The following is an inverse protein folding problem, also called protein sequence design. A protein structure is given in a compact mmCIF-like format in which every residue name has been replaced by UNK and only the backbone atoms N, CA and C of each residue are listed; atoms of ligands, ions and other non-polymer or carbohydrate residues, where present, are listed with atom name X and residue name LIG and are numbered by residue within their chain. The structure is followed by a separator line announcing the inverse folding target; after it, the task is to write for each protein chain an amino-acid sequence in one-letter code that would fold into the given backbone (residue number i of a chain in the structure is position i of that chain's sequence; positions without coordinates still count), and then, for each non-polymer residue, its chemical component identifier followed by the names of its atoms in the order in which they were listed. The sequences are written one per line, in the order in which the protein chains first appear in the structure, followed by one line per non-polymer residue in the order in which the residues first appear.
data_IF_555186305807
#
_entry.id   IF_555186305807
#
_cell.length_a   1.000
_cell.length_b   1.000
_cell.length_c   1.000
_cell.angle_alpha   90.00
_cell.angle_beta   90.00
_cell.angle_gamma   90.00
#
_symmetry.space_group_name_H-M   'P 1'
#
loop_
_entity.id
_entity.type
_entity.pdbx_description
1 polymer ?
#
# COMPACT_ATOMS: atom_id res chain seq x y z
N UNK A 1 15.06 35.41 -38.06
CA UNK A 1 14.24 34.39 -37.61
C UNK A 1 13.34 35.05 -36.08
N UNK A 2 12.20 35.45 -36.12
CA UNK A 2 11.77 35.32 -34.48
C UNK A 2 11.37 34.25 -34.08
N UNK A 3 12.14 33.51 -33.08
CA UNK A 3 11.43 32.50 -32.67
C UNK A 3 10.23 33.46 -31.87
N UNK A 4 9.37 33.07 -31.97
CA UNK A 4 7.76 33.42 -31.06
C UNK A 4 8.10 32.87 -29.62
N UNK A 5 8.30 34.15 -28.71
CA UNK A 5 8.06 33.57 -27.13
C UNK A 5 7.43 32.23 -26.96
N UNK A 6 6.03 32.51 -27.22
CA UNK A 6 5.13 31.53 -27.40
C UNK A 6 5.21 29.94 -27.64
N UNK A 7 6.49 29.52 -28.78
CA UNK A 7 7.05 28.45 -29.11
C UNK A 7 7.85 27.99 -28.10
N UNK A 8 8.75 28.69 -27.34
CA UNK A 8 9.78 28.56 -26.22
C UNK A 8 9.14 27.94 -25.24
N UNK A 9 8.18 28.49 -24.08
CA UNK A 9 7.41 28.77 -23.38
C UNK A 9 6.89 27.21 -23.51
N UNK A 10 6.25 26.75 -24.73
CA UNK A 10 5.49 25.64 -24.75
C UNK A 10 6.34 24.04 -24.62
N UNK A 11 8.03 24.41 -25.33
CA UNK A 11 8.60 23.39 -25.27
C UNK A 11 9.26 23.11 -23.97
N UNK A 12 9.48 24.43 -23.17
CA UNK A 12 9.89 24.51 -21.43
C UNK A 12 8.78 23.44 -20.71
N UNK A 13 7.77 23.86 -21.07
CA UNK A 13 6.68 22.72 -20.65
C UNK A 13 6.22 21.38 -21.01
N UNK A 14 6.51 21.66 -22.55
CA UNK A 14 6.92 19.91 -22.17
C UNK A 14 7.81 19.03 -21.95
N UNK A 15 8.70 20.00 -22.05
CA UNK A 15 10.28 19.08 -20.87
C UNK A 15 9.64 19.06 -19.56
N UNK A 16 9.05 20.02 -18.88
CA UNK A 16 8.78 19.47 -17.85
C UNK A 16 7.58 18.61 -17.37
N UNK A 17 7.42 18.25 -17.82
CA UNK A 17 5.73 16.92 -17.82
C UNK A 17 6.80 15.67 -18.64
N UNK A 18 7.70 15.91 -19.31
CA UNK A 18 8.24 14.29 -19.71
C UNK A 18 9.35 13.96 -18.46
N UNK A 19 9.84 14.58 -17.25
CA UNK A 19 10.37 13.97 -16.34
C UNK A 19 9.78 13.14 -15.11
N UNK A 20 8.51 13.23 -15.66
CA UNK A 20 7.85 12.13 -14.05
C UNK A 20 6.67 11.25 -14.66
N UNK A 21 7.27 10.62 -16.19
CA UNK A 21 6.31 9.74 -16.49
C UNK A 21 6.93 8.28 -15.35
N UNK A 22 6.85 8.67 -14.33
CA UNK A 22 7.40 6.82 -13.47
C UNK A 22 6.69 6.13 -14.01
N UNK A 23 6.55 4.72 -14.88
CA UNK A 23 5.61 3.93 -15.06
C UNK A 23 5.20 3.37 -13.72
N UNK A 24 3.91 3.99 -13.57
CA UNK A 24 2.75 3.29 -12.71
C UNK A 24 2.51 2.46 -12.64
N UNK A 25 2.95 0.75 -12.16
CA UNK A 25 2.74 -0.59 -12.41
C UNK A 25 1.55 -0.63 -11.94
N UNK A 26 0.16 -1.34 -12.01
CA UNK A 26 -0.81 -1.84 -11.63
C UNK A 26 -0.90 -3.01 -11.07
N UNK A 27 -1.18 -3.12 -9.17
CA UNK A 27 -1.25 -4.30 -8.44
C UNK A 27 -1.82 -5.68 -9.35
N UNK A 28 -3.21 -4.99 -10.25
CA UNK A 28 -3.66 -6.38 -10.55
C UNK A 28 -5.09 -6.67 -9.45
N UNK A 29 -5.06 -5.62 -7.83
CA UNK A 29 -5.95 -6.64 -7.32
C UNK A 29 -7.35 -6.76 -7.31
N UNK A 30 -8.00 -6.27 -8.14
CA UNK A 30 -9.41 -5.98 -8.51
C UNK A 30 -10.24 -6.39 -8.57
N UNK A 31 -10.08 -8.11 -8.67
CA UNK A 31 -10.87 -9.03 -8.26
C UNK A 31 -10.90 -9.59 -6.50
N UNK A 32 -9.90 -9.05 -5.73
CA UNK A 32 -10.04 -8.88 -4.43
C UNK A 32 -10.46 -7.42 -3.10
N UNK A 33 -10.68 -6.81 -4.58
CA UNK A 33 -11.24 -5.58 -3.97
C UNK A 33 -13.12 -5.73 -4.04
N UNK A 34 -13.62 -5.20 -3.24
CA UNK A 34 -15.52 -4.74 -3.75
C UNK A 34 -15.44 -3.25 -4.90
N UNK A 35 -16.64 -2.87 -4.83
CA UNK A 35 -16.86 -2.18 -6.07
C UNK A 35 -16.30 -0.47 -5.17
N UNK A 36 -16.13 -0.56 -3.53
CA UNK A 36 -15.57 0.61 -3.04
C UNK A 36 -14.05 0.67 -2.78
N UNK A 37 -13.60 -0.02 -3.88
CA UNK A 37 -12.08 -0.54 -3.68
C UNK A 37 -11.59 -0.58 -2.39
N UNK A 38 -12.35 -1.49 -1.56
CA UNK A 38 -11.72 -2.57 -0.06
C UNK A 38 -11.78 -3.73 0.32
N UNK A 39 -10.04 -4.17 0.58
CA UNK A 39 -9.97 -5.72 0.32
C UNK A 39 -10.75 -6.25 0.75
N UNK A 40 -11.66 -7.43 0.02
CA UNK A 40 -12.71 -8.57 0.80
C UNK A 40 -12.13 -9.03 1.73
N UNK A 41 -12.67 -9.30 2.56
CA UNK A 41 -12.09 -10.47 4.12
C UNK A 41 -13.42 -11.09 3.95
N UNK A 42 -13.34 -12.59 4.62
CA UNK A 42 -12.46 -13.25 4.38
C UNK A 42 -12.11 -13.62 3.00
N UNK A 43 -10.55 -14.16 3.37
CA UNK A 43 -9.79 -14.96 1.59
C UNK A 43 -9.16 -15.96 2.01
N UNK A 44 -8.54 -17.21 0.88
CA UNK A 44 -7.83 -18.03 1.35
C UNK A 44 -6.79 -17.86 0.68
N UNK A 45 -5.81 -18.64 0.54
CA UNK A 45 -4.39 -18.18 0.15
C UNK A 45 -4.71 -18.81 -1.81
N UNK A 46 -5.20 -19.98 -1.85
CA UNK A 46 -5.53 -20.31 -3.03
C UNK A 46 -6.28 -18.92 -4.02
N UNK A 47 -7.67 -18.33 -3.70
CA UNK A 47 -8.10 -17.37 -4.07
C UNK A 47 -7.18 -16.33 -4.41
N UNK A 48 -6.35 -15.61 -3.55
CA UNK A 48 -5.79 -15.04 -3.47
C UNK A 48 -3.96 -14.93 -5.19
N UNK A 49 -3.79 -16.45 -4.61
CA UNK A 49 -2.81 -16.80 -5.52
C UNK A 49 -3.86 -16.93 -7.08
N UNK A 50 -4.74 -17.22 -7.05
CA UNK A 50 -5.28 -17.15 -8.20
C UNK A 50 -5.70 -16.12 -9.14
N UNK A 51 -6.07 -14.78 -8.17
CA UNK A 51 -6.38 -13.45 -7.94
C UNK A 51 -4.90 -12.74 -9.07
N UNK A 52 -3.95 -13.03 -7.86
CA UNK A 52 -2.79 -12.34 -8.63
C UNK A 52 -1.62 -13.43 -9.81
N UNK A 53 -2.25 -14.44 -9.77
CA UNK A 53 -1.26 -15.22 -10.99
C UNK A 53 -0.15 -15.59 -10.37
N UNK A 54 0.09 -15.81 -9.23
CA UNK A 54 1.55 -15.92 -8.43
C UNK A 54 1.28 -17.46 -7.46
N UNK A 55 1.86 -18.11 -6.88
CA UNK A 55 1.96 -18.96 -6.04
C UNK A 55 2.26 -18.50 -4.99
N UNK A 56 1.41 -18.92 -3.99
CA UNK A 56 2.08 -18.81 -2.05
C UNK A 56 3.14 -19.01 -1.89
N UNK A 57 3.67 -18.11 -1.45
CA UNK A 57 4.98 -18.71 -0.32
C UNK A 57 4.13 -18.69 1.33
N UNK A 58 4.69 -19.91 1.82
CA UNK A 58 4.13 -20.11 2.91
C UNK A 58 5.97 -20.08 4.39
N UNK A 59 5.71 -19.74 5.30
CA UNK A 59 6.77 -19.49 5.94
C UNK A 59 5.73 -19.95 7.56
N UNK A 60 6.78 -19.96 8.22
CA UNK A 60 6.77 -20.11 9.87
C UNK A 60 7.36 -18.98 10.49
N UNK A 61 7.10 -18.17 11.68
CA UNK A 61 8.39 -17.05 12.37
C UNK A 61 8.08 -18.31 13.61
N UNK A 62 9.23 -17.37 14.31
CA UNK A 62 9.94 -18.12 15.40
C UNK A 62 8.55 -18.82 16.85
N UNK A 63 7.65 -18.38 16.86
CA UNK A 63 6.62 -18.68 17.59
C UNK A 63 5.36 -19.39 16.75
N UNK A 64 6.14 -20.40 15.37
CA UNK A 64 4.97 -21.04 14.79
C UNK A 64 3.93 -20.66 14.32
N UNK A 65 3.77 -19.23 14.27
CA UNK A 65 2.68 -18.62 13.42
C UNK A 65 2.93 -18.96 12.16
N UNK A 66 2.38 -19.18 11.08
CA UNK A 66 1.87 -19.52 9.85
C UNK A 66 1.88 -18.44 8.99
N UNK A 67 2.36 -17.55 7.90
CA UNK A 67 2.03 -16.72 7.69
C UNK A 67 2.19 -17.53 5.50
N UNK A 68 1.28 -16.70 4.73
CA UNK A 68 1.76 -16.25 3.42
C UNK A 68 1.95 -15.15 2.76
N UNK A 69 2.46 -15.57 1.76
CA UNK A 69 3.09 -13.94 0.89
C UNK A 69 3.11 -14.26 -0.52
N UNK A 70 2.69 -13.17 -1.64
CA UNK A 70 2.70 -13.40 -2.50
C UNK A 70 3.68 -12.07 -3.14
N UNK A 71 4.50 -12.19 -4.30
CA UNK A 71 5.35 -11.26 -4.62
C UNK A 71 5.02 -11.10 -6.01
N UNK A 72 3.89 -10.04 -6.54
CA UNK A 72 3.44 -9.81 -7.69
C UNK A 72 4.75 -9.26 -8.81
N UNK A 73 4.01 -9.96 -10.40
CA UNK A 73 4.90 -8.95 -11.36
C UNK A 73 5.25 -7.57 -10.83
N UNK A 74 4.40 -6.75 -10.66
CA UNK A 74 4.48 -5.17 -10.31
C UNK A 74 5.37 -5.00 -9.13
N UNK A 75 6.04 -5.83 -8.64
CA UNK A 75 6.57 -5.91 -7.83
C UNK A 75 6.29 -5.35 -5.95
N UNK A 76 4.71 -5.20 -6.13
CA UNK A 76 4.06 -5.40 -4.82
C UNK A 76 3.94 -6.58 -3.53
N UNK A 77 4.53 -6.32 -3.05
CA UNK A 77 4.20 -8.02 -2.01
C UNK A 77 3.34 -7.81 -1.19
N UNK A 78 2.58 -8.59 -1.13
CA UNK A 78 1.55 -8.99 0.08
C UNK A 78 1.89 -10.26 1.09
N UNK A 79 1.53 -9.87 2.28
CA UNK A 79 1.94 -10.97 3.36
C UNK A 79 0.52 -10.96 4.57
N UNK A 80 0.29 -11.92 4.72
CA UNK A 80 -0.66 -11.88 5.87
C UNK A 80 -0.18 -13.48 7.26
N UNK A 81 -0.34 -13.35 8.53
CA UNK A 81 -1.09 -14.23 8.85
C UNK A 81 -2.19 -15.00 8.74
N UNK A 82 -2.00 -16.43 9.05
CA UNK A 82 -3.40 -17.38 8.70
C UNK A 82 -3.72 -17.83 9.78
N UNK A 83 -4.58 -17.25 9.83
CA UNK A 83 -5.70 -17.65 10.78
C UNK A 83 -6.27 -19.28 11.16
N UNK A 84 -7.33 -19.36 11.29
CA UNK A 84 -7.99 -21.08 11.50
C UNK A 84 -7.96 -21.33 10.57
N UNK A 85 -8.63 -22.60 9.88
CA UNK A 85 -8.11 -23.25 8.42
C UNK A 85 -8.00 -22.23 7.08
N UNK A 86 -6.86 -21.53 7.62
CA UNK A 86 -5.38 -20.63 6.70
C UNK A 86 -6.22 -19.54 6.08
N UNK A 87 -7.95 -19.03 6.84
CA UNK A 87 -8.41 -17.98 6.59
C UNK A 87 -7.52 -16.57 6.92
N UNK A 88 -7.49 -15.81 5.49
CA UNK A 88 -6.78 -14.29 5.57
C UNK A 88 -7.76 -13.28 5.90
N UNK A 89 -7.99 -13.04 7.37
CA UNK A 89 -8.92 -12.15 8.01
C UNK A 89 -7.70 -10.34 8.22
N UNK A 90 -6.32 -10.26 7.41
CA UNK A 90 -5.47 -9.42 7.56
C UNK A 90 -4.67 -8.99 6.20
N UNK A 91 -4.27 -8.26 6.32
CA UNK A 91 -3.24 -7.88 4.81
C UNK A 91 -2.53 -6.88 4.63
N UNK A 92 -1.18 -7.13 4.30
CA UNK A 92 -0.15 -6.17 4.52
C UNK A 92 0.35 -5.72 2.67
N UNK A 93 0.56 -5.03 2.54
CA UNK A 93 1.31 -4.17 1.22
C UNK A 93 2.37 -3.64 1.77
N UNK A 94 3.69 -4.05 0.99
CA UNK A 94 4.60 -3.15 0.75
C UNK A 94 5.62 -3.33 -0.28
N UNK A 95 6.97 -2.89 -0.73
CA UNK A 95 7.87 -3.04 -1.69
C UNK A 95 8.87 -3.34 -1.10
N UNK A 96 9.38 -4.65 -1.57
CA UNK A 96 10.09 -5.11 -0.82
C UNK A 96 11.74 -4.51 -1.04
N UNK A 97 12.74 -4.36 -0.15
CA UNK A 97 13.86 -3.56 -0.17
C UNK A 97 14.39 -2.91 -1.37
N UNK A 98 14.97 -2.09 -1.62
CA UNK A 98 15.87 -1.50 -3.04
C UNK A 98 14.78 -1.37 -4.64
N UNK A 99 13.54 -1.64 -3.95
CA UNK A 99 12.76 -1.51 -5.41
C UNK A 99 12.13 -0.05 -5.22
N UNK A 100 12.37 0.64 -6.48
CA UNK A 100 12.09 2.45 -6.51
C UNK A 100 10.69 1.94 -7.32
N UNK A 101 9.80 1.43 -7.09
CA UNK A 101 8.53 0.98 -8.42
C UNK A 101 7.79 1.80 -7.30
N UNK A 102 6.45 2.39 -9.10
CA UNK A 102 5.11 3.12 -8.43
C UNK A 102 4.08 2.47 -8.57
N UNK A 103 3.48 1.32 -7.42
CA UNK A 103 2.40 0.53 -7.84
C UNK A 103 1.12 1.14 -7.58
N UNK A 104 0.45 1.85 -8.11
CA UNK A 104 -1.59 2.18 -8.32
C UNK A 104 -2.06 0.74 -8.15
N UNK A 105 -3.63 1.06 -7.42
CA UNK A 105 -4.37 0.21 -7.93
C UNK A 105 -4.69 -0.57 -6.15
N UNK A 106 -3.96 -0.10 -5.09
CA UNK A 106 -4.05 -0.91 -3.52
C UNK A 106 -5.72 -0.19 -2.92
N UNK A 107 -5.93 -0.84 -2.25
CA UNK A 107 -7.29 -0.30 -1.57
C UNK A 107 -7.22 1.18 -1.30
N UNK A 108 -8.33 1.45 -1.39
CA UNK A 108 -8.94 2.59 -1.06
C UNK A 108 -8.30 3.93 -2.07
N UNK A 109 -8.06 3.04 -3.50
CA UNK A 109 -7.25 4.07 -4.20
C UNK A 109 -5.69 4.36 -4.11
N UNK A 110 -5.50 4.11 -3.33
CA UNK A 110 -3.71 4.16 -2.45
C UNK A 110 -2.65 3.73 -3.73
N UNK A 111 -1.27 4.31 -3.77
CA UNK A 111 -0.82 4.11 -4.64
C UNK A 111 0.52 3.89 -4.06
N UNK A 112 1.36 2.91 -4.12
CA UNK A 112 2.43 2.80 -3.11
C UNK A 112 3.42 3.20 -3.60
N UNK A 113 4.23 3.86 -3.25
CA UNK A 113 5.99 4.92 -3.29
C UNK A 113 5.18 6.32 -4.02
N UNK A 114 3.76 6.58 -3.96
CA UNK A 114 3.30 7.81 -4.56
C UNK A 114 2.38 8.87 -3.70
N UNK A 115 1.45 8.14 -2.90
CA UNK A 115 0.17 8.51 -2.19
C UNK A 115 1.58 8.99 -0.82
N UNK A 116 0.46 10.73 -1.01
CA UNK A 116 1.38 11.10 0.52
C UNK A 116 0.42 11.56 1.78
N UNK A 117 1.14 11.57 2.65
CA UNK A 117 0.40 11.71 4.21
C UNK A 117 -0.37 12.90 4.19
N UNK A 118 -0.18 14.02 3.19
CA UNK A 118 -1.66 14.93 3.18
C UNK A 118 -2.63 14.77 2.39
N UNK A 119 -2.43 14.13 1.00
CA UNK A 119 -3.43 13.41 0.63
C UNK A 119 -4.51 12.34 1.18
N UNK A 120 -3.72 11.49 1.90
CA UNK A 120 -4.55 10.50 3.00
C UNK A 120 -5.43 11.11 3.99
N UNK A 121 -4.88 11.87 4.78
CA UNK A 121 -5.27 13.06 5.57
C UNK A 121 -6.76 13.98 4.82
N UNK A 122 -6.66 14.21 3.96
CA UNK A 122 -7.70 14.87 3.33
C UNK A 122 -8.61 13.45 3.24
N UNK A 123 -8.47 12.42 2.43
CA UNK A 123 -8.99 11.46 2.35
C UNK A 123 -9.70 10.78 3.26
N UNK A 124 -9.01 10.31 4.62
CA UNK A 124 -9.30 9.61 5.50
C UNK A 124 -9.73 10.39 6.79
N UNK A 125 -9.91 11.97 6.77
CA UNK A 125 -9.91 12.63 8.12
C UNK A 125 -11.39 12.39 8.64
N UNK A 126 -12.32 12.04 7.69
CA UNK A 126 -13.87 11.95 7.91
C UNK A 126 -14.28 10.25 8.42
N UNK A 127 -13.00 9.56 8.38
CA UNK A 127 -12.90 8.41 8.73
C UNK A 127 -12.64 8.18 10.48
N UNK A 128 -12.26 9.07 11.40
CA UNK A 128 -11.48 9.79 12.78
C UNK A 128 -9.86 8.93 12.21
N UNK A 129 -9.38 9.20 11.03
CA UNK A 129 -7.95 8.71 11.14
C UNK A 129 -7.08 9.82 12.18
N UNK A 130 -6.34 9.23 12.93
CA UNK A 130 -5.21 9.74 13.77
C UNK A 130 -3.65 9.47 12.80
N UNK A 131 -2.86 10.68 13.12
CA UNK A 131 -2.00 11.03 12.85
C UNK A 131 -0.76 10.50 13.97
N UNK A 132 0.36 9.86 14.00
CA UNK A 132 1.36 9.80 14.95
C UNK A 132 2.78 9.79 14.28
N UNK A 133 3.77 10.14 15.21
CA UNK A 133 5.36 10.12 14.76
C UNK A 133 5.27 8.75 14.88
N UNK A 134 6.00 8.14 13.68
CA UNK A 134 7.06 7.16 13.93
C UNK A 134 8.53 7.14 14.53
N UNK A 135 8.95 5.92 15.80
CA UNK A 135 10.07 6.12 16.24
C UNK A 135 11.25 6.18 15.60
N UNK A 136 12.16 6.63 16.45
CA UNK A 136 13.89 6.19 15.49
C UNK A 136 13.84 4.70 15.21
N UNK A 137 13.33 3.68 15.82
CA UNK A 137 13.71 2.20 16.24
C UNK A 137 12.60 1.23 15.04
N UNK A 138 11.83 2.29 14.00
CA UNK A 138 10.87 1.75 13.38
C UNK A 138 11.42 1.94 12.30
N UNK A 139 10.61 0.44 10.99
CA UNK A 139 11.64 0.62 9.91
C UNK A 139 11.57 1.90 8.88
N UNK A 140 10.54 2.89 9.18
CA UNK A 140 10.30 3.99 8.59
C UNK A 140 10.35 5.65 9.14
N UNK A 141 12.08 5.03 10.49
CA UNK A 141 12.36 5.69 11.12
C UNK A 141 12.02 7.96 10.75
N UNK A 142 11.69 8.37 11.42
CA UNK A 142 11.17 9.66 11.41
C UNK A 142 10.21 10.18 10.37
N UNK A 143 9.31 8.98 10.15
CA UNK A 143 7.85 9.17 9.16
C UNK A 143 7.22 9.04 9.83
N UNK A 144 6.16 8.79 9.49
CA UNK A 144 4.34 8.89 10.13
C UNK A 144 3.57 7.70 9.69
N UNK A 145 3.05 7.40 11.26
CA UNK A 145 2.09 6.72 11.19
C UNK A 145 0.51 7.14 11.18
N UNK A 146 -0.37 6.75 9.95
CA UNK A 146 -2.00 7.33 9.87
C UNK A 146 -2.66 5.47 10.49
N UNK A 147 -3.39 6.06 11.52
CA UNK A 147 -4.79 4.68 11.67
C UNK A 147 -6.43 5.39 11.12
N UNK A 148 -7.03 4.41 10.43
CA UNK A 148 -8.49 5.06 10.28
C UNK A 148 -9.48 3.66 10.15
N UNK A 149 -10.21 3.52 10.83
CA UNK A 149 -11.67 2.55 10.44
C UNK A 149 -12.62 3.36 9.14
N UNK A 150 -12.35 1.88 7.71
CA UNK A 150 -13.58 2.37 6.93
C UNK A 150 -14.37 0.51 6.74
N UNK A 151 -15.39 1.42 6.86
CA UNK A 151 -16.16 -0.07 7.34
C UNK A 151 -15.79 -0.94 7.98
N UNK A 152 -15.58 -1.92 7.69
CA UNK A 152 -15.07 -3.28 8.26
C UNK A 152 -13.79 -3.35 8.36
N UNK A 153 -13.05 -1.82 8.17
CA UNK A 153 -11.55 -2.22 7.98
C UNK A 153 -11.03 -1.26 8.99
N UNK A 154 -9.49 -2.22 9.71
CA UNK A 154 -8.88 -1.13 10.46
C UNK A 154 -8.15 -1.07 9.77
N UNK A 155 -7.25 0.08 9.13
CA UNK A 155 -6.24 0.57 7.93
C UNK A 155 -4.91 1.44 9.17
N UNK A 156 -3.98 0.75 8.80
CA UNK A 156 -2.69 1.21 9.03
C UNK A 156 -1.54 1.74 7.86
N UNK A 157 -1.47 2.57 7.72
CA UNK A 157 -0.64 3.49 6.94
C UNK A 157 0.57 4.18 7.62
N UNK A 158 1.77 3.65 6.90
CA UNK A 158 3.22 4.27 7.31
C UNK A 158 3.84 4.83 5.97
N UNK A 159 4.10 6.50 6.45
CA UNK A 159 5.21 7.32 5.99
C UNK A 159 6.45 7.49 6.11
N UNK A 160 7.20 7.29 4.94
CA UNK A 160 8.76 7.48 5.32
C UNK A 160 8.90 9.17 5.51
N UNK A 161 10.48 10.08 5.75
CA UNK A 161 10.41 10.84 6.64
C UNK A 161 9.99 12.01 5.09
N UNK A 162 9.77 11.56 4.43
CA UNK A 162 9.31 12.20 2.92
C UNK A 162 7.81 12.38 2.95
N UNK A 163 6.88 11.74 3.71
CA UNK A 163 5.37 11.36 3.94
C UNK A 163 5.32 10.85 2.57
N UNK A 164 6.05 9.80 2.57
CA UNK A 164 5.69 9.19 0.95
C UNK A 164 4.98 7.72 1.47
N UNK A 165 4.05 7.10 1.13
CA UNK A 165 3.09 6.25 1.65
C UNK A 165 4.30 4.80 1.08
N UNK A 166 4.94 4.15 1.68
CA UNK A 166 5.86 2.42 2.26
C UNK A 166 4.74 1.45 2.51
N UNK A 167 3.90 1.25 3.33
CA UNK A 167 3.09 0.48 4.10
C UNK A 167 1.87 0.57 3.85
N UNK A 168 0.89 -0.39 3.65
CA UNK A 168 -0.49 -0.53 4.09
C UNK A 168 -0.62 -1.92 4.68
N UNK A 169 -1.71 -2.09 6.02
CA UNK A 169 -2.24 -2.89 6.71
C UNK A 169 -3.39 -2.58 6.72
N UNK A 170 -4.27 -3.89 6.65
CA UNK A 170 -5.64 -3.91 6.95
C UNK A 170 -6.21 -5.32 7.68
N UNK A 171 -6.72 -4.54 8.43
CA UNK A 171 -7.37 -5.79 9.57
C UNK A 171 -9.34 -6.19 9.78
N UNK A 172 -10.01 -6.69 9.83
CA UNK A 172 -11.05 -7.04 10.41
C UNK A 172 -11.08 -6.52 11.67
N UNK A 173 -10.04 -6.97 12.39
CA UNK A 173 -9.96 -7.23 14.05
C UNK A 173 -8.61 -5.82 14.63
N UNK A 174 -9.40 -5.21 15.75
CA UNK A 174 -8.28 -4.03 16.66
C UNK A 174 -7.15 -5.01 16.76
N UNK A 175 -6.42 -4.78 16.08
CA UNK A 175 -4.80 -5.27 16.79
C UNK A 175 -4.25 -4.17 18.06
N UNK A 176 -4.96 -4.98 19.08
CA UNK A 176 -4.90 -3.69 20.12
C UNK A 176 -2.71 -4.30 20.27
N UNK A 177 -2.22 -2.71 20.46
CA UNK A 177 -0.83 -2.24 20.21
C UNK A 177 -0.23 -3.27 21.51
N UNK A 178 -1.28 -3.62 22.72
CA UNK A 178 -0.69 -4.01 24.28
C UNK A 178 -0.61 -5.70 23.82
N UNK A 179 -1.35 -6.28 22.87
CA UNK A 179 -1.71 -7.64 22.81
C UNK A 179 -0.43 -8.33 22.22
N UNK A 180 1.34 -7.57 22.47
CA UNK A 180 2.47 -8.63 22.39
C UNK A 180 3.06 -8.16 23.65
#
# INVERSE_FOLDING_TARGET
MKIKSFTLAFTLLFQFVSVTVFSQKKANLNSLLNTHSEFIFPQTPDKISKALQVKTVFYEDANDEKYAKWLTPSGLELYCSLGKNNAVNEMFFDIPEDQSVIVGGLPFGLTMNQSTLQDANTQFAKYGAKIGKLGDDSEFSGGSKMTFKKGSHYATLLFDKKNILKFLGLSTELVDPAAN
#
